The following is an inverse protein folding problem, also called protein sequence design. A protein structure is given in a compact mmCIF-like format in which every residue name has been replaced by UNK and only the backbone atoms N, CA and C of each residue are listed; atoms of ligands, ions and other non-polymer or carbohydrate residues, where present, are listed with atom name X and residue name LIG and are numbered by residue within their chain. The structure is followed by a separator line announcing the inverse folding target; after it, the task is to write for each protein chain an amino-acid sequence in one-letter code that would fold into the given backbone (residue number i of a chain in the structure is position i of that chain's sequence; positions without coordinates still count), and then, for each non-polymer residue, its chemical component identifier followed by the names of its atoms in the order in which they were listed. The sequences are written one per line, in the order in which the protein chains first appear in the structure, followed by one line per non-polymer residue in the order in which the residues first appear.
data_IF_979925123695
#
_entry.id   IF_979925123695
#
_cell.length_a   1.000
_cell.length_b   1.000
_cell.length_c   1.000
_cell.angle_alpha   90.00
_cell.angle_beta   90.00
_cell.angle_gamma   90.00
#
_symmetry.space_group_name_H-M   'P 1'
#
loop_
_entity.id
_entity.type
_entity.pdbx_description
1 polymer ?
#
# COMPACT_ATOMS: atom_id res chain seq x y z
N UNK A 1 -6.19 16.88 -19.33
CA UNK A 1 -4.42 17.39 -19.80
C UNK A 1 -3.63 17.02 -18.84
N UNK A 2 -3.82 17.54 -17.45
CA UNK A 2 -2.62 17.08 -16.52
C UNK A 2 -2.64 16.27 -15.88
N UNK A 3 -3.19 15.09 -15.82
CA UNK A 3 -3.27 13.70 -15.40
C UNK A 3 -2.40 13.07 -16.65
N UNK A 4 -2.53 12.98 -17.85
CA UNK A 4 -2.02 12.32 -18.63
C UNK A 4 -0.47 12.60 -18.54
N UNK A 5 -0.31 14.24 -18.81
CA UNK A 5 0.85 14.52 -18.84
C UNK A 5 1.78 14.11 -17.42
N UNK A 6 1.60 14.22 -16.47
CA UNK A 6 2.58 14.21 -15.47
C UNK A 6 2.38 12.55 -15.34
N UNK A 7 1.59 11.31 -15.51
CA UNK A 7 1.80 10.54 -15.42
C UNK A 7 2.52 9.92 -16.65
N UNK A 8 2.66 10.82 -17.83
CA UNK A 8 3.89 10.40 -19.00
C UNK A 8 5.10 10.45 -18.52
N UNK A 9 5.06 12.00 -17.78
CA UNK A 9 6.34 12.17 -17.23
C UNK A 9 6.84 11.22 -15.79
N UNK A 10 6.31 11.08 -15.14
CA UNK A 10 6.65 10.10 -14.08
C UNK A 10 7.28 8.49 -14.82
N UNK A 11 6.34 7.99 -15.74
CA UNK A 11 6.36 6.99 -16.20
C UNK A 11 7.72 6.72 -16.71
N UNK A 12 7.67 7.68 -18.19
CA UNK A 12 9.20 8.21 -18.67
C UNK A 12 10.17 7.89 -18.48
N UNK A 13 10.54 9.20 -17.01
CA UNK A 13 11.45 8.79 -15.57
C UNK A 13 11.79 7.84 -15.20
N UNK A 14 10.60 6.73 -14.68
CA UNK A 14 10.96 5.12 -14.62
C UNK A 14 11.78 4.80 -15.18
N UNK A 15 11.74 4.77 -16.48
CA UNK A 15 12.12 4.06 -17.91
C UNK A 15 13.58 4.59 -18.07
N UNK A 16 14.10 5.42 -17.63
CA UNK A 16 15.36 6.01 -18.02
C UNK A 16 16.50 4.38 -17.48
N UNK A 17 16.64 4.31 -16.47
CA UNK A 17 17.56 3.31 -15.68
C UNK A 17 17.21 2.01 -16.86
N UNK A 18 16.29 1.95 -17.10
CA UNK A 18 16.18 0.18 -17.73
C UNK A 18 16.60 0.41 -19.55
N UNK A 19 16.05 1.79 -20.11
CA UNK A 19 15.95 2.34 -21.79
C UNK A 19 18.18 2.37 -21.57
N UNK A 20 18.96 2.80 -20.27
CA UNK A 20 20.40 2.92 -20.02
C UNK A 20 20.68 1.59 -20.33
N UNK A 21 20.28 0.14 -19.27
CA UNK A 21 20.26 -0.96 -19.78
C UNK A 21 19.89 -1.99 -21.19
N UNK A 22 19.07 -1.26 -21.62
CA UNK A 22 18.66 -1.82 -23.37
C UNK A 22 19.50 -1.32 -24.38
N UNK A 23 20.19 -0.63 -24.24
CA UNK A 23 21.19 0.60 -24.94
C UNK A 23 22.40 -0.28 -25.07
N UNK A 24 22.96 -0.69 -23.55
CA UNK A 24 23.92 -1.43 -23.41
C UNK A 24 23.89 -2.78 -23.87
N UNK A 25 23.26 -3.36 -23.75
CA UNK A 25 22.79 -4.95 -24.61
C UNK A 25 22.70 -4.63 -25.98
N UNK A 26 21.68 -3.44 -26.56
CA UNK A 26 21.38 -3.52 -27.68
C UNK A 26 22.51 -4.23 -28.94
N UNK A 27 22.09 -5.18 -29.87
CA UNK A 27 23.03 -5.19 -30.88
C UNK A 27 23.10 -4.68 -32.01
N UNK A 28 21.66 -4.58 -32.63
CA UNK A 28 21.52 -3.51 -33.96
C UNK A 28 22.03 -2.14 -33.64
N UNK A 29 22.67 -1.85 -34.21
CA UNK A 29 22.92 -0.27 -34.41
C UNK A 29 21.81 0.66 -34.73
N UNK A 30 20.80 0.53 -35.21
CA UNK A 30 19.65 0.95 -35.30
C UNK A 30 19.11 0.99 -34.13
N UNK A 31 18.68 -0.21 -33.25
CA UNK A 31 17.99 -0.30 -32.27
C UNK A 31 19.12 0.75 -31.16
N UNK A 32 20.35 0.56 -30.65
CA UNK A 32 20.95 1.12 -29.90
C UNK A 32 20.79 2.44 -30.08
N UNK A 33 20.89 3.21 -31.68
CA UNK A 33 20.80 4.46 -31.44
C UNK A 33 19.91 5.03 -30.80
N UNK A 34 18.43 4.66 -30.99
CA UNK A 34 17.24 4.53 -30.57
C UNK A 34 17.25 4.52 -29.13
N UNK A 35 17.48 3.68 -28.68
CA UNK A 35 17.51 3.68 -26.24
C UNK A 35 19.14 4.65 -26.43
N UNK A 36 19.70 4.62 -27.20
CA UNK A 36 20.79 5.77 -26.74
C UNK A 36 20.07 6.80 -26.30
N UNK A 37 19.17 7.55 -27.38
CA UNK A 37 18.32 8.85 -27.79
C UNK A 37 17.35 8.61 -26.24
N UNK A 38 16.46 7.95 -26.35
CA UNK A 38 15.29 7.78 -25.32
C UNK A 38 16.36 7.63 -23.96
N UNK A 39 17.36 7.24 -23.36
CA UNK A 39 17.80 6.96 -21.84
C UNK A 39 18.58 8.28 -21.48
N UNK A 40 18.58 9.30 -22.45
CA UNK A 40 19.23 10.51 -22.15
C UNK A 40 20.55 10.52 -21.21
N UNK A 41 21.44 9.60 -22.26
CA UNK A 41 22.63 9.41 -21.82
C UNK A 41 22.51 9.24 -20.37
N UNK A 42 21.38 8.53 -19.54
CA UNK A 42 21.79 7.57 -18.30
C UNK A 42 23.25 6.58 -18.05
N UNK A 43 23.93 7.46 -17.17
CA UNK A 43 25.14 6.40 -17.07
C UNK A 43 25.02 5.92 -15.15
N UNK A 44 23.65 5.86 -14.66
CA UNK A 44 23.96 5.53 -13.38
C UNK A 44 24.91 5.56 -12.43
N UNK A 45 25.29 6.92 -12.33
CA UNK A 45 26.30 6.95 -11.20
C UNK A 45 25.31 7.35 -9.79
N UNK A 46 25.80 7.37 -8.57
CA UNK A 46 25.57 7.83 -7.69
C UNK A 46 25.14 9.14 -7.70
N UNK A 47 25.36 10.25 -8.36
CA UNK A 47 24.49 11.36 -7.80
C UNK A 47 23.14 11.22 -8.69
N UNK A 48 23.62 10.51 -10.05
CA UNK A 48 22.27 10.22 -10.73
C UNK A 48 21.02 9.72 -9.67
N UNK A 49 21.43 8.82 -9.18
CA UNK A 49 20.38 7.81 -8.44
C UNK A 49 19.87 8.83 -7.20
N UNK A 50 20.53 9.36 -6.72
CA UNK A 50 20.16 10.56 -5.54
C UNK A 50 18.99 11.23 -5.78
N UNK A 51 19.11 11.95 -6.97
CA UNK A 51 18.22 12.57 -7.67
C UNK A 51 17.01 12.26 -8.26
N UNK A 52 17.50 10.44 -8.72
CA UNK A 52 16.05 10.12 -9.78
C UNK A 52 15.40 9.82 -7.94
N UNK A 53 15.68 9.35 -7.36
CA UNK A 53 15.20 8.60 -5.83
C UNK A 53 14.22 9.58 -5.51
N UNK A 54 14.82 10.71 -5.25
CA UNK A 54 14.12 12.37 -4.93
C UNK A 54 13.08 12.43 -5.61
N UNK A 55 13.36 12.74 -7.13
CA UNK A 55 12.72 13.31 -7.96
C UNK A 55 11.05 12.07 -7.86
N UNK A 56 11.59 10.61 -7.96
CA UNK A 56 10.48 9.64 -7.74
C UNK A 56 9.66 9.75 -6.89
N UNK A 57 10.05 9.97 -5.78
CA UNK A 57 8.88 10.18 -4.08
C UNK A 57 8.23 11.51 -4.18
N UNK A 58 8.99 12.63 -4.88
CA UNK A 58 8.29 13.66 -5.07
C UNK A 58 6.94 13.77 -5.98
N UNK A 59 7.30 13.15 -7.40
CA UNK A 59 6.20 12.77 -8.38
C UNK A 59 5.19 11.53 -8.03
N UNK A 60 5.55 10.62 -7.38
CA UNK A 60 4.53 9.70 -6.25
C UNK A 60 3.12 10.45 -5.60
N UNK A 61 4.31 11.26 -4.72
CA UNK A 61 3.96 12.75 -3.21
C UNK A 61 2.71 13.28 -4.59
N UNK A 62 2.96 13.59 -5.90
CA UNK A 62 2.57 14.67 -6.07
C UNK A 62 1.02 13.86 -7.19
N UNK A 63 1.59 12.78 -7.54
CA UNK A 63 0.40 11.76 -8.52
C UNK A 63 -0.43 11.29 -7.65
N UNK A 64 -0.30 11.21 -6.56
CA UNK A 64 -0.99 10.36 -5.44
C UNK A 64 -2.69 11.40 -5.42
N UNK A 65 -2.27 12.97 -4.69
CA UNK A 65 -3.81 13.78 -4.69
C UNK A 65 -3.90 13.86 -6.04
N UNK A 66 -3.64 14.03 -6.97
CA UNK A 66 -3.62 13.85 -8.12
C UNK A 66 -4.83 12.87 -9.09
N UNK A 67 -4.43 12.15 -8.88
CA UNK A 67 -5.25 10.68 -8.94
C UNK A 67 -6.64 10.96 -8.45
N UNK A 68 -6.68 11.14 -6.82
CA UNK A 68 -7.95 11.40 -6.15
C UNK A 68 -8.67 12.57 -6.80
N UNK A 69 -7.98 13.52 -6.93
CA UNK A 69 -8.72 14.97 -7.68
C UNK A 69 -9.39 14.56 -8.99
N UNK A 70 -8.59 13.91 -10.48
CA UNK A 70 -9.12 13.76 -11.46
C UNK A 70 -10.49 12.86 -11.25
N UNK A 71 -10.30 11.86 -10.56
CA UNK A 71 -11.77 10.98 -10.48
C UNK A 71 -12.70 11.69 -9.58
N UNK A 72 -11.97 12.69 -8.78
CA UNK A 72 -13.60 13.51 -7.68
C UNK A 72 -14.15 14.75 -9.05
N UNK A 73 -13.22 15.15 -9.78
CA UNK A 73 -13.48 16.23 -10.88
C UNK A 73 -14.51 15.09 -12.21
N UNK A 74 -14.47 14.44 -12.38
CA UNK A 74 -15.37 13.47 -13.28
C UNK A 74 -16.40 13.45 -12.48
N UNK A 75 -16.16 12.84 -11.46
CA UNK A 75 -17.69 12.77 -10.47
C UNK A 75 -18.14 14.21 -10.37
N UNK A 76 -17.73 15.45 -10.28
CA UNK A 76 -18.77 16.68 -10.07
C UNK A 76 -19.61 17.26 -10.80
N UNK A 77 -19.36 16.50 -12.43
CA UNK A 77 -19.76 16.37 -13.41
C UNK A 77 -21.64 15.88 -12.84
N UNK A 78 -21.40 15.09 -12.52
CA UNK A 78 -22.40 14.32 -12.05
C UNK A 78 -23.21 14.96 -10.50
N UNK A 79 -22.67 14.90 -9.73
CA UNK A 79 -22.80 15.48 -8.24
C UNK A 79 -22.97 16.56 -8.38
N UNK A 80 -22.55 17.26 -8.97
CA UNK A 80 -23.01 18.79 -8.98
C UNK A 80 -24.36 19.32 -9.66
N UNK A 81 -25.11 18.58 -10.30
CA UNK A 81 -25.93 18.81 -11.43
C UNK A 81 -27.25 18.71 -10.36
N UNK A 82 -28.46 19.36 -10.89
CA UNK A 82 -29.68 19.28 -10.07
C UNK A 82 -30.67 18.53 -10.57
N UNK A 83 -29.66 17.13 -10.88
CA UNK A 83 -30.92 16.07 -11.51
C UNK A 83 -31.38 14.75 -10.71
N UNK A 84 -32.84 14.16 -10.02
CA UNK A 84 -32.27 13.52 -9.13
C UNK A 84 -31.85 11.58 -9.54
N UNK A 85 -30.81 11.07 -8.42
CA UNK A 85 -30.20 10.11 -8.39
C UNK A 85 -28.57 10.82 -9.16
N UNK A 86 -28.68 11.69 -9.34
CA UNK A 86 -27.01 12.63 -9.80
C UNK A 86 -26.86 13.27 -8.30
N UNK A 87 -27.14 14.46 -7.44
CA UNK A 87 -26.74 14.95 -7.02
C UNK A 87 -26.99 14.51 -5.98
N UNK A 88 -25.72 14.05 -5.20
CA UNK A 88 -25.07 13.81 -4.08
C UNK A 88 -23.77 13.81 -3.93
N UNK A 89 -23.76 13.94 -2.79
CA UNK A 89 -22.17 14.78 -1.68
C UNK A 89 -21.22 13.01 -1.64
N UNK A 90 -21.66 11.65 -2.01
CA UNK A 90 -21.02 10.60 -1.63
C UNK A 90 -20.43 10.41 -2.66
N UNK A 91 -20.54 10.57 -4.50
CA UNK A 91 -19.93 10.53 -5.37
C UNK A 91 -18.55 10.51 -5.28
N UNK A 92 -17.73 11.70 -5.35
CA UNK A 92 -16.50 12.11 -5.39
C UNK A 92 -15.45 10.98 -4.78
N UNK A 93 -15.99 10.03 -3.57
CA UNK A 93 -15.06 9.39 -2.96
C UNK A 93 -15.19 7.92 -3.15
N UNK A 94 -17.17 7.96 -4.13
CA UNK A 94 -17.36 6.34 -4.76
C UNK A 94 -16.90 6.39 -6.00
N UNK A 95 -16.67 6.89 -6.78
CA UNK A 95 -16.21 6.96 -8.18
C UNK A 95 -14.45 6.92 -8.23
N UNK A 96 -13.67 7.43 -7.23
CA UNK A 96 -12.29 6.96 -6.55
C UNK A 96 -12.62 5.60 -6.14
N UNK A 97 -13.29 5.06 -5.35
CA UNK A 97 -12.90 4.21 -5.18
C UNK A 97 -13.29 2.75 -6.43
N UNK A 98 -14.80 3.19 -7.12
CA UNK A 98 -15.15 2.52 -8.45
C UNK A 98 -13.89 2.27 -9.17
N UNK A 99 -12.56 3.50 -9.35
CA UNK A 99 -12.06 3.69 -10.49
C UNK A 99 -10.84 2.82 -10.22
N UNK A 100 -10.25 2.53 -8.58
CA UNK A 100 -9.38 1.66 -7.70
C UNK A 100 -9.61 0.39 -8.14
N UNK A 101 -11.33 -0.03 -7.86
CA UNK A 101 -11.43 -1.43 -8.42
C UNK A 101 -11.86 -2.35 -9.34
N UNK A 102 -12.34 -1.51 -11.05
CA UNK A 102 -11.91 -1.53 -12.39
C UNK A 102 -10.70 -1.46 -12.74
N UNK A 103 -9.62 -0.95 -12.24
CA UNK A 103 -8.62 -0.45 -12.47
C UNK A 103 -7.39 -1.46 -12.00
N UNK A 104 -7.48 -2.20 -11.22
CA UNK A 104 -7.27 -3.05 -10.41
C UNK A 104 -7.41 -4.43 -11.48
N UNK A 105 -9.11 -4.56 -11.70
CA UNK A 105 -9.35 -5.33 -12.30
C UNK A 105 -8.77 -5.51 -13.45
N UNK A 106 -9.06 -5.14 -14.17
CA UNK A 106 -7.88 -4.47 -15.67
C UNK A 106 -6.84 -5.21 -15.31
N UNK A 107 -5.55 -4.37 -14.85
CA UNK A 107 -4.77 -5.04 -14.51
C UNK A 107 -4.28 -6.33 -14.34
N UNK A 108 -5.42 -6.61 -13.49
CA UNK A 108 -5.40 -8.48 -12.97
C UNK A 108 -5.68 -9.46 -14.71
N UNK A 109 -6.66 -8.62 -15.65
CA UNK A 109 -6.62 -9.38 -16.31
C UNK A 109 -5.18 -9.18 -17.97
N UNK A 110 -4.78 -8.02 -17.91
CA UNK A 110 -3.60 -8.08 -18.32
C UNK A 110 -2.23 -8.89 -17.80
N UNK A 111 -1.79 -8.88 -16.64
CA UNK A 111 -0.72 -9.18 -16.03
C UNK A 111 -1.16 -10.76 -16.08
N UNK A 112 -2.40 -11.67 -16.00
CA UNK A 112 -2.43 -13.05 -15.96
C UNK A 112 -2.06 -13.54 -17.35
N UNK A 113 -2.38 -12.69 -18.15
CA UNK A 113 -2.16 -12.94 -19.61
C UNK A 113 -0.74 -13.06 -20.07
N UNK A 114 -0.11 -12.11 -20.20
CA UNK A 114 1.45 -11.43 -19.78
C UNK A 114 2.11 -12.67 -19.16
N UNK A 115 1.66 -12.60 -18.10
CA UNK A 115 2.82 -13.90 -17.26
C UNK A 115 2.32 -15.16 -18.24
N UNK A 116 1.71 -15.44 -18.43
CA UNK A 116 2.09 -16.86 -19.57
C UNK A 116 2.13 -16.59 -20.89
N UNK A 117 2.08 -15.48 -21.58
CA UNK A 117 2.88 -15.05 -22.77
C UNK A 117 3.96 -15.04 -23.06
N UNK A 118 4.49 -14.02 -21.97
CA UNK A 118 6.00 -13.91 -21.71
C UNK A 118 6.63 -14.64 -21.07
N UNK A 119 6.37 -15.75 -20.31
CA UNK A 119 7.04 -16.34 -19.41
C UNK A 119 7.79 -15.86 -18.39
N UNK A 120 6.60 -14.58 -17.71
CA UNK A 120 7.36 -14.20 -16.74
C UNK A 120 6.84 -14.55 -15.15
N UNK A 121 6.80 -15.91 -14.76
CA UNK A 121 6.21 -16.31 -13.89
C UNK A 121 6.99 -16.84 -12.85
N UNK A 122 7.80 -16.44 -12.48
CA UNK A 122 9.18 -16.54 -11.74
C UNK A 122 8.96 -14.90 -10.91
N UNK A 123 8.79 -14.21 -11.66
CA UNK A 123 8.38 -12.57 -11.28
C UNK A 123 7.12 -12.63 -11.11
N UNK A 124 6.18 -12.67 -11.43
CA UNK A 124 5.26 -12.59 -11.18
C UNK A 124 4.51 -13.62 -10.89
N UNK A 125 4.27 -13.74 -9.27
CA UNK A 125 4.36 -14.69 -8.41
C UNK A 125 2.57 -14.79 -8.18
N UNK A 126 2.02 -15.78 -7.74
CA UNK A 126 1.24 -16.05 -7.08
C UNK A 126 0.46 -15.11 -6.20
N UNK A 127 1.38 -14.49 -5.57
CA UNK A 127 1.00 -13.72 -4.26
C UNK A 127 0.63 -12.45 -4.96
N UNK A 128 1.47 -11.86 -5.87
CA UNK A 128 1.00 -10.36 -6.73
C UNK A 128 -0.80 -10.59 -6.79
N UNK A 129 -0.76 -11.71 -7.55
CA UNK A 129 -2.14 -11.86 -7.76
C UNK A 129 -3.10 -11.66 -6.24
N UNK A 130 -2.65 -12.48 -5.57
CA UNK A 130 -3.67 -12.52 -4.12
C UNK A 130 -3.23 -11.14 -3.42
N UNK A 131 -2.74 -10.29 -3.72
CA UNK A 131 -2.65 -8.96 -2.64
C UNK A 131 -3.67 -7.94 -3.97
N UNK A 132 -3.37 -8.48 -5.56
CA UNK A 132 -4.22 -7.52 -6.41
C UNK A 132 -5.52 -7.71 -5.55
N UNK A 133 -6.20 -9.04 -5.79
CA UNK A 133 -7.53 -9.71 -5.02
C UNK A 133 -7.82 -8.99 -4.18
N UNK A 134 -7.09 -9.11 -2.91
CA UNK A 134 -7.22 -8.23 -1.62
C UNK A 134 -7.47 -6.67 -1.61
N UNK A 135 -6.54 -6.01 -2.95
CA UNK A 135 -7.51 -4.23 -2.69
C UNK A 135 -8.73 -4.85 -3.50
N UNK A 136 -9.08 -5.11 -4.41
CA UNK A 136 -10.06 -5.63 -5.01
C UNK A 136 -11.51 -5.72 -4.40
N UNK A 137 -11.41 -6.73 -3.35
CA UNK A 137 -12.29 -7.02 -2.18
C UNK A 137 -12.33 -5.81 -1.30
N UNK A 138 -11.78 -5.43 -1.36
CA UNK A 138 -11.49 -3.93 -0.15
C UNK A 138 -12.25 -3.18 -0.73
N UNK A 139 -12.25 -2.46 -2.15
CA UNK A 139 -12.35 -1.42 -2.76
C UNK A 139 -13.84 -1.74 -3.30
N UNK A 140 -14.38 -3.04 -3.56
CA UNK A 140 -15.58 -3.72 -3.94
C UNK A 140 -16.69 -3.75 -2.48
N UNK A 141 -15.85 -3.71 -1.24
CA UNK A 141 -17.02 -3.55 -0.19
C UNK A 141 -16.91 -2.20 -0.33
N UNK A 142 -16.20 -1.13 -0.12
CA UNK A 142 -16.48 0.39 -0.11
C UNK A 142 -17.63 0.73 -1.05
N UNK A 143 -17.40 0.52 -2.40
CA UNK A 143 -18.22 0.71 -3.36
C UNK A 143 -19.55 0.11 -3.14
N UNK A 144 -19.55 -1.04 -2.49
CA UNK A 144 -21.23 -1.87 -1.65
C UNK A 144 -21.60 -1.45 -1.10
N UNK A 145 -21.18 -0.55 0.15
CA UNK A 145 -21.17 0.37 1.67
C UNK A 145 -21.75 1.80 0.75
N UNK A 146 -21.23 1.98 -0.34
CA UNK A 146 -21.89 3.89 -1.02
C UNK A 146 -23.28 2.95 -1.49
N UNK A 147 -23.32 1.82 -2.54
CA UNK A 147 -24.62 1.72 -2.63
C UNK A 147 -25.47 1.83 -1.63
N UNK A 148 -25.41 0.99 -0.33
CA UNK A 148 -26.45 0.47 0.18
C UNK A 148 -26.69 2.52 0.93
N UNK A 149 -26.11 3.30 1.34
CA UNK A 149 -25.93 4.16 1.51
C UNK A 149 -26.57 5.14 0.65
N UNK A 150 -26.62 4.94 -0.80
CA UNK A 150 -27.79 5.69 -1.26
C UNK A 150 -29.14 5.07 -1.11
N UNK A 151 -29.23 3.77 -1.20
CA UNK A 151 -30.37 3.24 -1.02
C UNK A 151 -31.25 3.95 -0.14
N UNK A 152 -30.29 3.69 1.62
CA UNK A 152 -30.52 4.56 2.30
C UNK A 152 -31.18 6.43 2.61
N UNK A 153 -30.43 6.85 1.87
CA UNK A 153 -30.54 8.13 1.75
C UNK A 153 -31.79 8.20 0.69
N UNK A 154 -31.85 7.44 -0.17
CA UNK A 154 -33.10 7.82 -1.10
C UNK A 154 -34.38 7.39 0.05
N UNK A 155 -34.38 6.29 0.79
CA UNK A 155 -35.63 6.28 0.99
C UNK A 155 -35.44 7.24 2.53
N UNK A 156 -34.51 7.64 3.16
CA UNK A 156 -34.67 8.79 4.42
C UNK A 156 -35.05 10.09 3.81
N UNK A 157 -34.49 9.82 2.49
CA UNK A 157 -34.36 11.92 2.14
C UNK A 157 -35.95 12.37 2.20
N UNK A 158 -37.23 11.54 1.96
CA UNK A 158 -38.32 11.97 1.81
C UNK A 158 -38.81 13.20 0.50
N UNK A 159 -37.76 12.77 -0.77
CA UNK A 159 -38.18 13.49 -2.09
C UNK A 159 -38.59 12.88 -2.69
N UNK A 160 -39.97 12.29 -2.62
CA UNK A 160 -40.40 11.66 -4.12
C UNK A 160 -39.64 11.57 -4.88
N UNK A 161 -39.31 12.26 -6.03
CA UNK A 161 -38.02 12.32 -7.24
C UNK A 161 -36.94 11.21 -7.05
N UNK A 162 -36.08 11.33 -5.56
CA UNK A 162 -34.82 10.69 -5.40
C UNK A 162 -35.93 9.06 -5.35
N UNK A 163 -36.95 8.86 -4.21
CA UNK A 163 -36.93 8.12 -4.04
C UNK A 163 -37.58 6.74 -5.64
N UNK A 164 -38.10 7.58 -6.29
CA UNK A 164 -38.84 7.20 -7.53
C UNK A 164 -37.64 7.16 -8.65
N UNK A 165 -36.22 7.73 -8.02
CA UNK A 165 -35.31 7.36 -9.13
C UNK A 165 -34.98 5.99 -9.14
N UNK A 166 -34.71 5.78 -7.74
CA UNK A 166 -34.10 4.36 -7.31
C UNK A 166 -35.29 3.03 -6.87
N UNK A 167 -36.51 3.37 -7.43
CA UNK A 167 -37.59 2.40 -7.70
C UNK A 167 -37.33 1.99 -9.24
N UNK A 168 -37.42 3.22 -10.07
CA UNK A 168 -36.81 2.82 -11.87
C UNK A 168 -35.45 2.14 -12.19
N UNK A 169 -34.25 2.22 -11.14
CA UNK A 169 -33.93 1.54 -11.11
C UNK A 169 -33.62 -0.09 -10.65
N UNK A 170 -34.42 -0.27 -9.37
CA UNK A 170 -34.97 -1.66 -9.13
C UNK A 170 -36.10 -2.54 -10.00
N UNK A 171 -36.61 -1.60 -10.58
CA UNK A 171 -38.05 -2.05 -11.28
C UNK A 171 -38.45 -1.63 -12.52
N UNK A 172 -37.71 -0.45 -12.99
CA UNK A 172 -38.20 -0.17 -14.26
C UNK A 172 -37.75 -0.62 -15.75
N UNK A 173 -37.59 -0.14 -16.47
CA UNK A 173 -37.24 -0.58 -17.89
C UNK A 173 -35.78 -1.33 -18.43
N UNK A 174 -34.86 -0.54 -17.51
CA UNK A 174 -33.48 -1.21 -16.82
C UNK A 174 -33.34 -1.48 -15.83
N UNK A 175 -33.89 -2.67 -15.08
CA UNK A 175 -33.68 -3.70 -14.55
C UNK A 175 -32.38 -4.85 -13.96
N UNK A 176 -32.98 -5.06 -15.61
CA UNK A 176 -31.60 -6.39 -15.57
C UNK A 176 -29.62 -5.57 -15.50
N UNK A 177 -29.71 -4.38 -16.42
CA UNK A 177 -29.08 -3.31 -16.00
C UNK A 177 -28.50 -3.01 -14.28
N UNK A 178 -29.39 -2.41 -13.72
CA UNK A 178 -29.11 -2.51 -12.65
C UNK A 178 -28.80 -4.04 -11.41
N UNK A 179 -30.06 -5.10 -11.95
CA UNK A 179 -29.45 -6.11 -11.24
C UNK A 179 -28.34 -7.17 -11.66
N UNK A 180 -27.67 -6.74 -12.83
CA UNK A 180 -26.57 -6.89 -13.46
C UNK A 180 -25.33 -6.49 -12.77
N UNK A 181 -25.09 -4.95 -12.47
CA UNK A 181 -24.61 -4.32 -11.73
C UNK A 181 -24.34 -4.60 -10.71
N UNK A 182 -25.16 -4.72 -9.77
CA UNK A 182 -25.48 -4.83 -8.17
C UNK A 182 -25.16 -6.49 -7.94
N UNK A 183 -25.14 -7.46 -9.08
CA UNK A 183 -24.91 -8.54 -8.81
C UNK A 183 -23.22 -9.08 -8.96
N UNK A 184 -22.64 -8.46 -10.47
CA UNK A 184 -21.39 -8.44 -10.36
C UNK A 184 -20.55 -7.36 -9.41
N UNK A 185 -21.04 -6.37 -9.16
CA UNK A 185 -19.98 -5.28 -8.10
C UNK A 185 -19.81 -6.06 -6.63
N UNK A 186 -21.50 -6.45 -6.11
CA UNK A 186 -21.45 -6.73 -4.70
C UNK A 186 -21.03 -8.37 -4.56
N UNK A 187 -21.55 -9.02 -5.70
CA UNK A 187 -21.22 -10.46 -5.21
C UNK A 187 -19.32 -10.54 -5.07
N UNK A 188 -19.03 -10.62 -6.64
CA UNK A 188 -17.62 -10.94 -7.47
C UNK A 188 -16.43 -10.27 -6.06
N UNK A 189 -16.39 -9.55 -5.69
CA UNK A 189 -15.66 -9.39 -4.39
C UNK A 189 -15.93 -10.02 -3.00
N UNK A 190 -16.71 -10.41 -2.69
CA UNK A 190 -16.92 -11.05 -1.79
C UNK A 190 -17.14 -12.24 -1.62
N UNK A 191 -16.46 -13.02 -2.91
CA UNK A 191 -16.30 -14.51 -3.31
C UNK A 191 -14.77 -14.72 -3.11
N UNK A 192 -13.97 -13.51 -3.22
CA UNK A 192 -12.26 -12.95 -2.42
C UNK A 192 -11.97 -13.25 -0.91
N UNK A 193 -12.97 -13.31 -0.06
CA UNK A 193 -12.91 -13.98 1.09
C UNK A 193 -12.24 -15.07 1.51
N UNK A 194 -12.74 -16.39 0.58
CA UNK A 194 -12.09 -17.77 0.32
C UNK A 194 -11.34 -17.54 -0.22
N UNK A 195 -9.92 -18.15 0.68
CA UNK A 195 -8.25 -18.01 0.30
C UNK A 195 -8.21 -19.39 -0.88
N UNK A 196 -9.04 -20.03 -0.82
CA UNK A 196 -8.91 -21.14 -2.46
C UNK A 196 -9.07 -20.31 -3.67
N UNK A 197 -10.17 -19.52 -3.39
CA UNK A 197 -10.67 -18.98 -4.79
C UNK A 197 -9.81 -17.46 -4.87
N UNK A 198 -9.58 -17.14 -3.73
CA UNK A 198 -8.40 -15.69 -4.24
C UNK A 198 -6.91 -16.38 -4.70
N UNK A 199 -6.55 -17.44 -4.25
CA UNK A 199 -5.15 -17.96 -4.93
C UNK A 199 -5.27 -18.66 -6.22
N UNK A 200 -6.40 -18.74 -6.39
CA UNK A 200 -6.46 -19.53 -8.24
C UNK A 200 -6.71 -18.30 -9.07
N UNK A 201 -5.78 -18.62 -9.89
CA UNK A 201 -5.58 -18.09 -10.87
C UNK A 201 -6.31 -17.69 -12.14
N UNK A 202 -6.95 -19.12 -12.30
CA UNK A 202 -8.29 -19.21 -13.08
C UNK A 202 -9.58 -18.31 -12.35
N UNK A 203 -9.27 -18.30 -11.58
CA UNK A 203 -11.11 -17.74 -10.98
C UNK A 203 -10.90 -16.14 -11.21
N UNK A 204 -9.57 -16.01 -10.53
CA UNK A 204 -9.28 -14.71 -10.54
C UNK A 204 -9.18 -13.94 -11.87
N UNK A 205 -9.31 -14.35 -13.10
CA UNK A 205 -9.20 -13.90 -14.38
C UNK A 205 -9.81 -14.07 -14.50
N UNK A 206 -11.54 -14.92 -14.49
CA UNK A 206 -12.62 -14.93 -14.74
C UNK A 206 -13.41 -13.62 -13.73
N UNK A 207 -12.96 -13.79 -12.10
CA UNK A 207 -13.67 -12.63 -11.79
C UNK A 207 -13.19 -11.43 -12.04
N UNK A 208 -12.14 -10.63 -12.47
CA UNK A 208 -11.47 -9.70 -13.13
C UNK A 208 -12.25 -9.16 -14.42
N UNK A 209 -12.87 -9.94 -14.96
CA UNK A 209 -13.86 -9.60 -16.23
C UNK A 209 -15.00 -9.13 -16.11
N UNK A 210 -15.44 -9.96 -15.18
CA UNK A 210 -17.13 -9.91 -14.19
C UNK A 210 -16.97 -8.20 -13.45
N UNK A 211 -16.01 -8.18 -12.51
CA UNK A 211 -15.66 -6.77 -12.31
C UNK A 211 -15.86 -5.93 -13.16
N UNK A 212 -15.00 -5.60 -14.15
CA UNK A 212 -15.23 -4.69 -15.70
C UNK A 212 -16.29 -4.60 -16.33
N UNK A 213 -16.99 -5.59 -16.40
CA UNK A 213 -18.44 -5.59 -17.16
C UNK A 213 -19.65 -4.89 -16.17
N UNK A 214 -19.27 -5.40 -14.49
CA UNK A 214 -20.56 -4.72 -13.91
C UNK A 214 -20.18 -3.28 -13.79
N UNK A 215 -18.72 -2.55 -13.71
CA UNK A 215 -18.08 -1.34 -13.59
C UNK A 215 -18.65 -0.82 -14.72
N UNK A 216 -18.54 -1.16 -15.95
CA UNK A 216 -19.24 -0.65 -16.91
C UNK A 216 -20.52 -0.12 -17.19
N UNK A 217 -21.80 -1.35 -16.69
CA UNK A 217 -23.21 -1.36 -15.79
C UNK A 217 -23.05 -0.19 -15.37
N UNK A 218 -22.29 -0.17 -14.18
CA UNK A 218 -22.55 1.07 -13.06
C UNK A 218 -22.35 2.34 -13.52
N UNK A 219 -21.38 2.34 -14.31
CA UNK A 219 -21.58 4.13 -15.22
C UNK A 219 -22.56 4.48 -15.96
N UNK A 220 -23.44 3.00 -16.68
CA UNK A 220 -24.44 3.21 -17.74
C UNK A 220 -25.65 3.52 -16.66
N UNK A 221 -25.90 2.64 -15.76
CA UNK A 221 -27.05 2.81 -14.48
C UNK A 221 -27.31 4.42 -14.79
N UNK A 222 -26.14 4.46 -13.69
CA UNK A 222 -25.79 6.28 -13.08
C UNK A 222 -26.49 6.86 -14.03
N UNK A 223 -25.67 7.03 -15.40
CA UNK A 223 -26.17 8.26 -16.51
C UNK A 223 -27.86 7.93 -17.65
N UNK A 224 -28.12 6.22 -18.15
CA UNK A 224 -29.10 6.59 -18.40
C UNK A 224 -29.91 6.01 -17.36
N UNK A 225 -30.11 5.57 -16.13
CA UNK A 225 -31.37 5.65 -15.62
C UNK A 225 -31.87 6.98 -14.89
N UNK A 226 -31.17 7.66 -14.90
CA UNK A 226 -31.25 9.19 -13.78
C UNK A 226 -31.71 10.16 -14.98
N UNK A 227 -31.33 9.60 -16.12
CA UNK A 227 -31.97 10.68 -17.26
C UNK A 227 -32.72 10.36 -17.80
N UNK A 228 -33.36 8.69 -18.43
CA UNK A 228 -34.66 8.56 -19.04
C UNK A 228 -35.96 9.04 -18.81
N UNK A 229 -36.09 9.20 -16.88
CA UNK A 229 -36.88 9.44 -16.01
C UNK A 229 -36.14 10.08 -14.94
N UNK A 230 -36.82 11.86 -15.13
CA UNK A 230 -36.29 13.00 -14.60
C UNK A 230 -37.72 13.71 -13.81
N UNK A 231 -37.51 14.55 -13.71
CA UNK A 231 -39.23 15.47 -12.88
C UNK A 231 -39.83 15.18 -14.09
N UNK A 232 -40.15 15.70 -15.01
CA UNK A 232 -41.24 15.76 -15.87
C UNK A 232 -41.36 14.82 -16.82
N UNK A 233 -42.62 13.86 -16.18
CA UNK A 233 -43.22 12.52 -17.12
C UNK A 233 -43.28 13.11 -18.71
N UNK A 234 -43.39 14.19 -19.37
CA UNK A 234 -43.64 14.19 -20.54
C UNK A 234 -42.35 14.03 -21.42
N UNK A 235 -41.66 14.44 -21.01
CA UNK A 235 -39.83 14.19 -21.84
C UNK A 235 -39.07 12.80 -21.43
N UNK A 236 -40.23 11.86 -20.53
CA UNK A 236 -39.63 10.32 -20.17
C UNK A 236 -39.26 9.55 -22.12
N UNK A 237 -38.37 8.93 -21.88
CA UNK A 237 -38.09 8.51 -23.07
C UNK A 237 -36.99 7.12 -22.85
N UNK A 238 -36.64 6.46 -23.91
CA UNK A 238 -35.99 5.65 -24.02
C UNK A 238 -34.51 5.37 -24.79
N UNK A 239 -33.75 5.21 -24.12
CA UNK A 239 -32.27 4.86 -24.62
C UNK A 239 -31.70 3.46 -25.18
N UNK A 240 -31.70 3.37 -26.91
CA UNK A 240 -31.07 2.11 -27.15
C UNK A 240 -29.89 2.73 -28.02
N UNK A 241 -29.01 1.97 -27.65
CA UNK A 241 -27.60 2.29 -28.99
C UNK A 241 -27.66 2.00 -30.07
N UNK A 242 -27.21 2.40 -30.94
CA UNK A 242 -27.03 2.29 -32.11
C UNK A 242 -25.30 1.88 -32.28
N UNK A 243 -25.58 0.86 -33.95
CA UNK A 243 -24.37 0.03 -34.17
C UNK A 243 -22.91 1.11 -34.24
N UNK A 244 -23.04 2.26 -34.33
CA UNK A 244 -22.22 3.07 -34.30
C UNK A 244 -21.38 3.27 -32.96
N UNK A 245 -22.51 3.83 -31.96
CA UNK A 245 -22.02 3.93 -30.62
C UNK A 245 -21.37 2.17 -30.12
N UNK A 246 -21.77 1.65 -30.52
CA UNK A 246 -21.14 0.01 -30.39
C UNK A 246 -19.64 0.25 -30.79
N UNK A 247 -19.32 0.52 -32.21
CA UNK A 247 -18.29 0.50 -33.19
C UNK A 247 -17.23 1.15 -32.43
N UNK A 248 -17.63 2.47 -31.83
CA UNK A 248 -16.55 2.94 -31.37
C UNK A 248 -16.02 2.59 -30.50
N UNK A 249 -17.19 1.97 -28.79
CA UNK A 249 -16.43 1.77 -27.82
C UNK A 249 -15.49 0.54 -28.50
N UNK A 250 -16.05 -0.74 -29.32
CA UNK A 250 -15.06 -1.66 -29.63
C UNK A 250 -13.80 -1.17 -30.36
N UNK A 251 -14.08 -0.21 -31.11
CA UNK A 251 -13.03 0.49 -31.39
C UNK A 251 -11.93 1.00 -30.57
N UNK A 252 -12.19 1.81 -29.65
CA UNK A 252 -11.29 2.12 -28.45
C UNK A 252 -10.50 0.88 -27.65
N UNK A 253 -11.48 0.13 -27.38
CA UNK A 253 -10.80 -1.41 -26.55
C UNK A 253 -9.68 -1.82 -27.86
N UNK A 254 -10.14 -1.86 -29.17
CA UNK A 254 -8.72 -2.63 -30.31
C UNK A 254 -7.55 -1.09 -29.99
N UNK A 255 -8.01 -0.14 -30.29
CA UNK A 255 -6.84 0.80 -30.18
C UNK A 255 -6.27 1.18 -28.94
N UNK A 256 -6.55 0.79 -27.67
CA UNK A 256 -5.96 0.05 -26.42
C UNK A 256 -5.11 -0.99 -26.48
N UNK A 257 -5.60 -2.44 -26.99
CA UNK A 257 -4.80 -3.25 -26.71
C UNK A 257 -3.63 -3.06 -28.35
N UNK A 258 -4.11 -2.42 -29.44
CA UNK A 258 -2.74 -1.95 -30.42
C UNK A 258 -1.88 -1.18 -29.52
N UNK A 259 -2.10 -0.21 -29.18
CA UNK A 259 -0.96 0.78 -27.69
C UNK A 259 0.00 -0.18 -27.14
N UNK A 260 -1.03 -1.17 -26.07
CA UNK A 260 -0.59 -2.25 -24.97
C UNK A 260 0.29 -2.79 -25.77
N UNK A 261 -0.16 -3.17 -26.36
CA UNK A 261 0.85 -4.65 -27.35
C UNK A 261 2.00 -4.16 -28.12
N UNK A 262 1.89 -3.09 -28.91
CA UNK A 262 3.37 -2.55 -29.25
C UNK A 262 4.33 -2.12 -27.96
N UNK A 263 3.73 -1.54 -26.55
CA UNK A 263 4.36 -1.14 -25.38
C UNK A 263 5.32 -2.37 -25.12
N UNK A 264 4.34 -3.06 -24.83
CA UNK A 264 4.71 -5.15 -24.29
C UNK A 264 5.86 -5.18 -25.33
N UNK A 265 6.33 -5.01 -26.67
CA UNK A 265 7.20 -5.52 -27.46
C UNK A 265 8.49 -4.79 -27.60
N UNK A 266 8.37 -3.23 -27.53
CA UNK A 266 9.13 -2.27 -27.62
C UNK A 266 9.77 -2.04 -25.94
N UNK A 267 9.31 -2.32 -24.78
CA UNK A 267 9.80 -0.98 -23.71
C UNK A 267 9.81 -2.85 -22.54
N UNK A 268 10.95 -2.52 -21.73
CA UNK A 268 10.75 -3.24 -20.78
C UNK A 268 9.37 -3.78 -19.71
N UNK A 269 9.29 -4.62 -19.60
CA UNK A 269 7.61 -4.58 -19.28
C UNK A 269 8.02 -4.92 -17.82
N UNK A 270 9.00 -4.98 -17.43
CA UNK A 270 9.11 -5.14 -16.18
C UNK A 270 10.09 -4.07 -15.24
N UNK A 271 10.24 -3.33 -14.37
CA UNK A 271 11.42 -2.38 -14.06
C UNK A 271 12.29 -2.99 -13.55
N UNK A 272 13.78 -2.93 -13.88
CA UNK A 272 14.67 -3.74 -14.00
C UNK A 272 15.39 -2.92 -12.69
N UNK A 273 15.31 -1.66 -12.69
CA UNK A 273 16.62 -1.25 -11.42
C UNK A 273 15.42 -1.67 -10.34
N UNK A 274 14.57 -1.38 -9.93
CA UNK A 274 13.82 -1.72 -9.12
C UNK A 274 13.48 -3.18 -8.36
N UNK A 275 13.79 -3.90 -9.48
CA UNK A 275 13.50 -5.49 -9.01
C UNK A 275 14.83 -5.88 -8.97
N UNK A 276 15.93 -5.25 -9.19
CA UNK A 276 17.39 -5.97 -8.77
C UNK A 276 17.24 -5.10 -7.04
N UNK A 277 16.71 -4.01 -6.64
CA UNK A 277 17.43 -3.61 -5.61
C UNK A 277 16.79 -4.43 -4.45
N UNK A 278 15.28 -5.29 -4.38
CA UNK A 278 14.85 -6.06 -3.44
C UNK A 278 15.10 -7.12 -3.47
N UNK A 279 15.43 -7.71 -4.87
CA UNK A 279 16.19 -9.34 -4.70
C UNK A 279 17.18 -9.88 -3.82
N UNK A 280 18.13 -9.05 -3.54
CA UNK A 280 18.57 -9.31 -2.28
C UNK A 280 18.17 -9.58 -1.49
N UNK A 281 17.27 -8.73 -0.73
CA UNK A 281 16.72 -8.59 0.46
C UNK A 281 15.76 -9.59 0.86
N UNK A 282 14.50 -9.85 -0.31
CA UNK A 282 13.42 -10.83 -0.65
C UNK A 282 14.48 -12.08 -0.64
N UNK A 283 14.99 -12.56 -1.33
CA UNK A 283 15.27 -13.79 -2.00
C UNK A 283 15.91 -15.07 -0.40
N UNK A 284 17.16 -13.75 0.19
CA UNK A 284 16.91 -14.34 1.39
C UNK A 284 15.65 -15.11 2.14
N UNK A 285 14.67 -14.15 2.78
CA UNK A 285 13.81 -13.99 3.30
C UNK A 285 12.81 -15.32 2.83
N UNK A 286 12.64 -15.14 1.52
CA UNK A 286 11.76 -15.89 0.89
C UNK A 286 12.21 -17.28 0.67
N UNK A 287 13.70 -17.81 0.16
CA UNK A 287 14.10 -19.07 0.82
C UNK A 287 14.02 -20.03 2.16
N UNK A 288 13.65 -18.68 3.06
CA UNK A 288 13.74 -19.29 4.62
C UNK A 288 12.68 -19.68 4.90
N UNK A 289 10.97 -18.72 4.25
CA UNK A 289 10.00 -18.85 4.25
C UNK A 289 9.96 -19.90 3.55
N UNK A 290 9.99 -20.79 2.98
CA UNK A 290 9.89 -21.39 1.83
C UNK A 290 10.26 -22.99 2.52
N UNK A 291 11.67 -23.15 3.32
CA UNK A 291 12.07 -23.94 3.98
C UNK A 291 11.28 -24.24 5.07
N UNK A 292 10.83 -23.05 5.92
CA UNK A 292 9.72 -23.48 7.02
C UNK A 292 8.42 -23.91 6.54
N UNK A 293 7.98 -23.80 5.32
CA UNK A 293 6.72 -24.22 5.48
C UNK A 293 5.91 -22.96 5.56
N UNK A 294 5.99 -22.01 5.98
CA UNK A 294 5.18 -20.83 6.47
C UNK A 294 4.59 -19.95 5.20
N UNK A 295 3.48 -19.54 5.35
CA UNK A 295 2.64 -18.40 4.47
C UNK A 295 3.91 -17.50 4.01
N UNK A 296 4.49 -17.13 3.23
CA UNK A 296 5.46 -15.78 3.02
C UNK A 296 4.72 -14.62 3.26
N UNK A 297 3.82 -14.03 3.93
CA UNK A 297 3.39 -13.28 4.26
C UNK A 297 2.32 -13.61 6.01
N UNK A 298 2.67 -12.33 6.76
CA UNK A 298 1.98 -12.89 8.30
C UNK A 298 1.43 -11.54 8.32
N UNK A 299 -0.11 -11.46 8.13
CA UNK A 299 -1.16 -10.07 8.03
C UNK A 299 -1.08 -10.44 10.41
N UNK A 300 -0.67 -9.27 10.89
CA UNK A 300 -0.69 -9.27 11.74
C UNK A 300 -1.89 -9.26 12.62
N UNK A 301 -2.35 -10.14 13.60
CA UNK A 301 -3.97 -9.95 13.71
C UNK A 301 -4.42 -8.47 14.64
N UNK A 302 -3.08 -8.09 14.90
CA UNK A 302 -3.58 -6.56 15.59
C UNK A 302 -3.17 -5.37 14.71
N UNK A 303 -4.19 -4.83 14.39
CA UNK A 303 -4.55 -3.68 13.44
C UNK A 303 -3.43 -2.76 13.70
N UNK A 304 -2.21 -2.58 14.28
CA UNK A 304 -1.18 -1.41 13.79
C UNK A 304 -0.42 -1.20 12.71
N UNK A 305 -0.90 -0.58 11.76
CA UNK A 305 0.12 -0.49 10.91
C UNK A 305 1.65 0.36 11.32
N UNK A 306 2.60 -0.44 11.80
CA UNK A 306 3.76 -0.38 11.83
C UNK A 306 4.59 0.04 10.38
N UNK A 307 5.05 0.71 9.76
CA UNK A 307 5.89 1.19 8.84
C UNK A 307 7.04 0.60 8.76
N UNK A 308 7.12 -0.50 8.30
CA UNK A 308 8.44 -1.06 8.38
C UNK A 308 9.42 -0.60 7.29
N UNK A 309 10.19 0.74 8.25
CA UNK A 309 11.49 0.87 7.90
C UNK A 309 12.27 0.00 8.29
N UNK A 310 13.19 -0.80 7.42
CA UNK A 310 13.95 -2.01 8.17
C UNK A 310 15.36 -1.60 8.30
N UNK A 311 15.64 -0.98 9.58
CA UNK A 311 17.04 -1.08 10.31
C UNK A 311 17.48 -2.53 10.12
N UNK A 312 18.39 -3.27 10.19
CA UNK A 312 18.86 -4.03 10.37
C UNK A 312 18.99 -4.74 12.11
N UNK A 313 18.65 -6.45 12.03
CA UNK A 313 19.09 -6.80 13.30
C UNK A 313 18.34 -6.17 14.91
N UNK A 314 17.07 -7.62 15.58
CA UNK A 314 18.01 -8.57 15.86
C UNK A 314 16.70 -9.41 15.99
N UNK A 315 16.78 -10.89 16.40
CA UNK A 315 15.83 -11.92 16.48
C UNK A 315 15.44 -11.46 17.97
N UNK A 316 14.35 -11.47 18.03
CA UNK A 316 13.71 -11.57 19.57
C UNK A 316 12.64 -12.83 19.69
N UNK A 317 13.05 -13.70 20.13
CA UNK A 317 11.75 -14.70 20.74
C UNK A 317 10.89 -14.25 21.48
N UNK A 318 9.54 -14.48 21.52
CA UNK A 318 8.25 -14.34 22.22
C UNK A 318 9.15 -14.58 23.55
N UNK A 319 7.89 -13.44 24.51
CA UNK A 319 8.19 -13.67 26.04
C UNK A 319 6.87 -12.26 26.04
N UNK A 320 5.77 -12.89 26.70
CA UNK A 320 4.28 -11.90 27.02
C UNK A 320 4.97 -11.47 28.44
N UNK A 321 4.39 -10.04 28.67
CA UNK A 321 3.90 -9.33 30.06
C UNK A 321 4.24 -7.95 30.19
N UNK A 322 3.12 -7.49 30.55
CA UNK A 322 3.11 -6.12 30.26
C UNK A 322 4.23 -5.99 31.92
N UNK A 323 5.49 -4.96 31.70
CA UNK A 323 5.96 -4.52 32.47
C UNK A 323 6.71 -3.37 32.23
N UNK A 324 6.60 -2.22 32.96
CA UNK A 324 7.44 -0.81 32.82
C UNK A 324 8.94 -1.06 32.46
N UNK A 325 9.16 -0.47 31.16
CA UNK A 325 11.08 -1.08 31.79
C UNK A 325 11.97 -0.70 32.47
N UNK A 326 11.84 0.37 33.33
CA UNK A 326 12.20 0.45 34.60
C UNK A 326 12.45 -1.01 35.60
N UNK A 327 11.38 -1.80 35.54
CA UNK A 327 10.98 -2.70 35.82
C UNK A 327 11.66 -3.69 35.90
N UNK A 328 11.63 -3.77 34.05
CA UNK A 328 13.02 -5.13 33.43
C UNK A 328 14.89 -4.85 33.62
N UNK A 329 14.71 -3.34 34.11
CA UNK A 329 16.07 -2.82 34.05
C UNK A 329 16.52 -3.51 35.66
N UNK A 330 15.49 -3.28 36.98
CA UNK A 330 15.90 -3.79 38.17
C UNK A 330 15.84 -5.43 38.50
N UNK A 331 14.80 -5.95 37.43
CA UNK A 331 14.89 -7.17 37.52
C UNK A 331 16.06 -8.49 37.11
N UNK A 332 17.18 -7.12 36.11
CA UNK A 332 18.34 -7.40 35.89
C UNK A 332 19.28 -7.28 36.86
N UNK A 333 19.53 -6.24 37.16
CA UNK A 333 20.37 -5.57 37.66
C UNK A 333 20.42 -5.92 39.49
N UNK A 334 19.23 -6.50 39.83
CA UNK A 334 18.93 -7.07 41.18
C UNK A 334 18.37 -5.68 42.38
N UNK A 335 17.11 -5.65 43.17
CA UNK A 335 17.21 -5.04 43.62
C UNK A 335 17.87 -4.52 45.20
N UNK A 336 18.20 -2.97 45.83
CA UNK A 336 18.58 -2.61 46.60
C UNK A 336 17.45 -2.45 47.87
N UNK A 337 17.82 -3.01 48.84
CA UNK A 337 17.05 -2.89 50.31
C UNK A 337 18.18 -1.85 51.42
N UNK A 338 17.15 -0.90 51.26
CA UNK A 338 18.02 0.44 52.19
C UNK A 338 17.91 -0.26 53.65
N UNK A 339 17.27 -1.30 54.04
CA UNK A 339 16.93 -1.59 55.47
C UNK A 339 18.43 -2.52 56.03
N UNK A 340 19.49 -3.31 54.73
CA UNK A 340 19.97 -4.02 55.19
C UNK A 340 21.40 -3.73 54.23
N UNK A 341 21.39 -2.83 53.27
CA UNK A 341 22.90 -2.63 52.55
C UNK A 341 22.74 -0.67 52.37
N UNK A 342 24.10 -0.07 52.64
CA UNK A 342 24.44 0.98 52.71
C UNK A 342 24.38 1.30 50.87
N UNK A 343 24.21 2.49 50.45
CA UNK A 343 24.42 3.01 49.36
C UNK A 343 25.89 3.05 49.17
N UNK A 344 26.53 3.00 48.04
CA UNK A 344 27.88 2.99 47.80
C UNK A 344 28.14 4.35 46.61
N UNK A 345 29.14 5.15 46.81
CA UNK A 345 29.11 6.29 46.32
C UNK A 345 29.91 6.07 44.70
N UNK A 346 28.67 6.55 43.88
CA UNK A 346 28.75 6.13 42.62
C UNK A 346 29.38 6.98 41.91
N UNK A 347 29.81 7.83 42.25
CA UNK A 347 30.71 9.06 41.76
C UNK A 347 32.10 8.60 41.35
N UNK A 348 32.54 7.74 41.84
CA UNK A 348 34.09 6.99 42.23
C UNK A 348 34.26 6.21 40.54
N UNK A 349 33.07 5.76 39.72
CA UNK A 349 32.93 5.48 38.38
C UNK A 349 33.34 6.94 37.25
N UNK A 350 34.34 6.77 36.95
CA UNK A 350 34.08 7.97 36.12
C UNK A 350 33.60 8.03 35.05
N UNK A 351 32.70 9.29 35.20
CA UNK A 351 31.50 9.25 33.68
C UNK A 351 30.13 9.48 34.79
N UNK A 352 29.88 9.06 36.25
CA UNK A 352 29.04 9.34 36.82
C UNK A 352 29.31 10.70 37.76
N UNK A 353 28.46 11.36 37.04
CA UNK A 353 28.64 13.07 37.47
C UNK A 353 27.33 13.00 39.05
N UNK A 354 27.85 14.56 39.81
CA UNK A 354 26.50 14.10 40.47
C UNK A 354 25.00 14.37 40.11
N UNK A 355 24.80 15.00 39.16
CA UNK A 355 23.61 14.80 38.61
C UNK A 355 22.94 13.03 38.23
N UNK A 356 23.79 12.69 37.90
CA UNK A 356 24.02 11.41 36.94
C UNK A 356 23.35 10.11 38.05
N UNK A 357 23.77 10.54 39.26
CA UNK A 357 24.02 9.77 40.44
C UNK A 357 22.24 9.39 40.75
N UNK A 358 22.44 11.38 41.16
CA UNK A 358 20.41 11.17 41.27
C UNK A 358 19.68 10.56 40.60
N UNK A 359 20.08 10.37 39.17
CA UNK A 359 19.14 9.71 38.25
C UNK A 359 18.94 8.22 38.47
N UNK A 360 20.43 7.82 38.71
CA UNK A 360 20.15 6.04 39.08
C UNK A 360 19.60 6.35 40.23
N UNK A 361 19.61 6.65 41.26
CA UNK A 361 19.29 6.60 42.64
C UNK A 361 17.56 6.53 42.09
N UNK A 362 16.76 7.61 41.64
CA UNK A 362 15.85 7.64 41.35
C UNK A 362 15.22 6.26 40.37
N UNK A 363 16.10 5.95 39.53
CA UNK A 363 15.92 4.39 38.99
C UNK A 363 16.39 3.04 39.76
N UNK A 364 16.49 3.46 41.03
CA UNK A 364 16.71 2.12 42.01
C UNK A 364 18.18 1.93 42.16
N UNK A 365 18.91 2.17 41.28
CA UNK A 365 20.92 1.60 41.31
C UNK A 365 21.28 2.74 42.69
N UNK A 366 22.15 1.96 43.69
CA UNK A 366 22.79 2.46 44.91
C UNK A 366 23.75 1.98 45.08
N UNK A 367 24.31 0.68 44.24
CA UNK A 367 25.41 -0.08 44.95
C UNK A 367 26.49 -0.69 43.67
N UNK A 368 27.91 -0.11 43.43
CA UNK A 368 28.59 -1.25 42.10
C UNK A 368 28.23 -2.28 42.34
N UNK A 369 27.49 -2.90 42.78
CA UNK A 369 27.13 -4.19 42.29
C UNK A 369 26.18 -4.62 41.50
N UNK A 370 25.37 -3.78 41.41
CA UNK A 370 24.12 -3.28 40.80
C UNK A 370 25.33 -3.04 39.48
N UNK A 371 25.48 -1.93 39.20
CA UNK A 371 26.43 -0.88 37.96
C UNK A 371 27.30 -2.16 37.47
N UNK A 372 27.85 -3.31 38.07
CA UNK A 372 28.85 -4.12 37.35
C UNK A 372 28.08 -5.52 36.96
N UNK A 373 26.64 -5.22 36.66
CA UNK A 373 26.20 -6.35 36.67
C UNK A 373 25.57 -5.95 34.80
N UNK A 374 25.81 -4.56 34.30
CA UNK A 374 25.36 -3.71 33.38
C UNK A 374 25.48 -4.73 31.81
N UNK A 375 24.79 -4.98 31.34
CA UNK A 375 25.82 -5.51 30.00
C UNK A 375 25.24 -4.59 28.47
N UNK A 376 25.21 -4.92 27.41
CA UNK A 376 24.93 -4.26 26.47
C UNK A 376 23.33 -3.78 26.52
N UNK A 377 22.66 -4.74 27.03
CA UNK A 377 20.69 -4.63 26.80
C UNK A 377 20.72 -4.07 27.97
N UNK A 378 21.16 -3.31 29.08
CA UNK A 378 20.82 -2.96 30.20
C UNK A 378 21.30 -1.39 30.18
N UNK A 379 22.53 -1.20 29.45
CA UNK A 379 22.87 0.02 28.97
C UNK A 379 21.93 1.06 28.39
N UNK A 380 21.31 0.22 26.91
CA UNK A 380 20.31 0.36 26.66
C UNK A 380 19.07 0.84 26.83
N UNK A 381 19.00 -0.07 27.71
CA UNK A 381 17.57 0.60 28.37
C UNK A 381 17.19 1.88 29.49
N UNK A 382 18.76 1.85 30.15
CA UNK A 382 18.85 3.05 30.63
C UNK A 382 18.98 4.67 29.84
N UNK A 383 19.81 3.92 28.90
CA UNK A 383 19.77 5.44 27.90
C UNK A 383 18.22 5.61 27.72
N UNK A 384 17.12 4.70 27.51
CA UNK A 384 16.19 5.08 27.04
C UNK A 384 15.15 5.86 27.97
N UNK A 385 15.70 5.70 28.94
CA UNK A 385 15.08 5.82 30.64
C UNK A 385 15.34 7.60 31.18
N UNK A 386 16.48 7.51 30.94
CA UNK A 386 17.49 8.79 31.33
C UNK A 386 17.89 9.70 30.07
N UNK A 387 17.45 9.27 29.12
CA UNK A 387 17.52 10.30 28.40
C UNK A 387 18.21 11.45 27.44
N UNK A 388 19.29 11.17 28.30
CA UNK A 388 20.64 12.05 28.63
C UNK A 388 22.00 11.61 28.15
N UNK A 389 22.56 11.62 27.00
CA UNK A 389 23.77 10.97 26.87
C UNK A 389 23.96 9.67 26.52
N UNK A 390 23.09 8.93 24.93
CA UNK A 390 22.90 8.04 24.86
C UNK A 390 24.52 7.19 24.37
N UNK A 391 24.88 5.91 25.04
CA UNK A 391 25.86 4.96 24.40
C UNK A 391 27.26 5.56 25.52
N UNK A 392 26.87 6.64 26.44
CA UNK A 392 28.13 7.09 27.43
C UNK A 392 28.64 5.90 28.65
N UNK A 393 27.71 5.28 28.94
CA UNK A 393 27.49 4.29 30.11
C UNK A 393 28.35 3.35 29.46
N UNK A 394 28.33 2.81 28.36
CA UNK A 394 29.35 2.15 27.34
C UNK A 394 30.23 2.02 27.36
N UNK A 395 30.30 3.34 26.16
CA UNK A 395 31.89 3.54 26.15
C UNK A 395 32.80 3.79 27.07
N UNK A 396 32.10 4.73 28.28
CA UNK A 396 33.17 4.96 29.68
C UNK A 396 33.46 3.47 30.05
N UNK A 397 32.68 2.54 29.85
CA UNK A 397 32.65 1.33 30.18
C UNK A 397 32.60 0.94 32.17
N UNK A 398 31.17 1.55 32.32
CA UNK A 398 30.99 1.47 33.95
C UNK A 398 30.64 0.39 34.87
N UNK A 399 30.59 -0.83 34.06
CA UNK A 399 30.48 -1.91 34.42
C UNK A 399 31.88 -2.68 34.51
N UNK A 400 32.72 -2.71 33.67
CA UNK A 400 34.53 -2.83 34.08
C UNK A 400 34.83 -2.05 35.54
N UNK A 401 34.43 -0.90 35.27
CA UNK A 401 34.71 0.33 36.52
C UNK A 401 34.27 -0.20 38.09
N UNK A 402 32.77 -0.74 37.54
CA UNK A 402 32.38 -0.90 39.03
C UNK A 402 32.75 -2.15 39.78
N UNK A 403 33.19 -3.25 38.27
CA UNK A 403 33.83 -4.55 39.11
C UNK A 403 35.01 -4.68 39.60
N UNK A 404 35.76 -3.53 39.19
CA UNK A 404 37.60 -3.11 39.74
C UNK A 404 36.74 -2.43 41.10
N UNK A 405 36.39 -1.49 41.28
CA UNK A 405 35.64 -1.12 42.52
C UNK A 405 35.51 -1.84 43.87
N UNK A 406 34.65 -2.88 43.18
CA UNK A 406 34.21 -4.09 44.42
C UNK A 406 35.25 -4.93 44.32
N UNK A 407 36.23 -5.31 43.83
CA UNK A 407 37.42 -5.75 44.02
C UNK A 407 38.70 -4.99 44.65
N UNK A 408 38.57 -4.18 44.82
CA UNK A 408 39.49 -3.32 46.13
C UNK A 408 39.19 -3.35 47.12
N UNK A 409 37.97 -3.63 48.11
CA UNK A 409 37.80 -3.71 48.98
C UNK A 409 37.46 -4.54 49.60
N UNK A 410 37.96 -5.73 49.38
CA UNK A 410 38.41 -7.19 49.57
C UNK A 410 39.88 -7.49 49.47
#
# INVERSE_FOLDING_TARGET
STYLSVSLVFWWTGLLPDFGMIRDRAVKPFQKKIYSLVSFGWTGRAKDWQRFEEVSLVLAGLATPLVLSVHTIVSFDFATSVIPGWHTTIFPPYFVAGAIFSGFAMVQTLLIIMRKVSNLEDYITVQHIELMNIIIMITGSIVGCAYITELFIAWYSGVEYEQYAFLNRATGPYWWAYLLMMSCNVVSPQIMWFKKIRTSIMISFIISIVVNVGMWFERFVIIVTSLHRDYLPSSWTMFSPTFVDIGIFIGTVGFFFVLFLLYARTFPVIAQAEVKSILKSSGERYKSLRAAGKPLYTVPTNGIIRETFIDAETEESSVTEETSPESGLLKALGSFDPASQTPDNLQKVKGIGPLMEKTLNKLGIFSFLQVSKMSEKEYNLLDKLTGSFPGRAQRDDWAGQASALLNTDK
#
